data_IF_095085762363
#
_entry.id   IF_095085762363
#
_cell.length_a   1.000
_cell.length_b   1.000
_cell.length_c   1.000
_cell.angle_alpha   90.00
_cell.angle_beta   90.00
_cell.angle_gamma   90.00
#
_symmetry.space_group_name_H-M   'P 1'
#
loop_
_entity.id
_entity.type
_entity.pdbx_description
1 polymer ?
#
# COMPACT_ATOMS: atom_id res chain seq x y z
N UNK A 1 8.91 -21.15 2.98
CA UNK A 1 7.91 -20.27 3.63
C UNK A 1 8.67 -18.72 3.80
N UNK A 2 8.40 -17.16 3.95
CA UNK A 2 9.14 -16.08 4.20
C UNK A 2 8.37 -15.66 5.12
N UNK A 3 8.86 -15.19 6.35
CA UNK A 3 9.26 -15.09 7.54
C UNK A 3 9.08 -13.00 7.60
N UNK A 4 7.60 -13.05 7.90
CA UNK A 4 8.04 -11.02 8.31
C UNK A 4 7.81 -10.82 9.67
N UNK A 5 8.94 -10.34 10.44
CA UNK A 5 9.38 -9.93 11.82
C UNK A 5 9.94 -8.57 11.79
N UNK A 6 8.95 -7.51 13.35
CA UNK A 6 9.64 -7.14 13.52
C UNK A 6 11.20 -6.37 14.04
N UNK A 7 11.89 -6.40 13.73
CA UNK A 7 13.47 -6.03 14.12
C UNK A 7 13.45 -4.91 14.86
N UNK A 8 13.11 -5.21 16.48
CA UNK A 8 13.29 -3.72 17.29
C UNK A 8 15.15 -3.09 17.54
N UNK A 9 15.68 -3.74 16.82
CA UNK A 9 17.01 -3.34 16.88
C UNK A 9 17.53 -1.98 15.82
N UNK A 10 16.96 -2.10 14.68
CA UNK A 10 16.59 -1.47 13.25
C UNK A 10 15.16 -1.06 13.05
N UNK A 11 14.50 -0.71 13.65
CA UNK A 11 13.29 -0.34 13.95
C UNK A 11 12.23 -0.79 12.63
N UNK A 12 12.57 -1.68 11.75
CA UNK A 12 12.23 -1.88 10.70
C UNK A 12 11.55 -3.63 10.36
N UNK A 13 10.35 -3.29 9.47
CA UNK A 13 10.06 -4.90 9.24
C UNK A 13 11.04 -5.86 8.00
N UNK A 14 11.34 -7.18 8.83
CA UNK A 14 12.50 -7.56 7.98
C UNK A 14 11.68 -8.74 7.51
N UNK A 15 11.65 -8.98 6.61
CA UNK A 15 11.43 -10.47 6.00
C UNK A 15 12.34 -11.43 5.57
N UNK A 16 12.64 -12.92 6.02
CA UNK A 16 13.42 -13.77 5.93
C UNK A 16 12.95 -15.15 5.05
N UNK A 17 14.08 -15.53 4.50
CA UNK A 17 13.74 -17.23 4.18
C UNK A 17 14.06 -18.14 5.16
N UNK A 18 14.45 -17.51 5.81
CA UNK A 18 15.09 -18.69 6.94
C UNK A 18 14.49 -18.08 7.91
N UNK A 19 13.82 -19.30 9.36
CA UNK A 19 13.54 -18.97 10.58
C UNK A 19 15.02 -18.19 11.46
N UNK A 20 15.09 -16.98 11.50
CA UNK A 20 15.90 -16.06 12.18
C UNK A 20 14.85 -15.67 13.65
N UNK A 21 14.15 -16.28 14.03
CA UNK A 21 13.56 -16.33 15.53
C UNK A 21 12.61 -14.96 15.41
N UNK A 22 11.65 -15.22 14.11
CA UNK A 22 10.80 -14.81 14.00
C UNK A 22 9.48 -15.60 14.44
N UNK A 23 8.48 -14.46 15.39
CA UNK A 23 7.40 -14.98 15.58
C UNK A 23 6.51 -15.96 14.67
N UNK A 24 6.58 -16.83 14.90
CA UNK A 24 5.26 -17.77 14.04
C UNK A 24 4.36 -17.86 14.03
N UNK A 25 2.77 -17.89 13.43
CA UNK A 25 1.70 -17.94 13.95
C UNK A 25 0.78 -19.31 12.97
N UNK A 26 0.52 -19.97 13.71
CA UNK A 26 -0.25 -21.61 13.69
C UNK A 26 -1.52 -21.04 12.79
N UNK A 27 -1.63 -21.98 11.43
CA UNK A 27 -2.81 -21.74 11.02
C UNK A 27 -4.57 -22.80 11.50
N UNK A 28 -3.70 -23.28 12.29
CA UNK A 28 -5.29 -24.10 12.56
C UNK A 28 -5.74 -23.75 14.13
N UNK A 29 -6.76 -23.47 14.66
CA UNK A 29 -7.68 -23.07 15.50
C UNK A 29 -8.82 -23.68 15.89
N UNK A 30 -9.33 -23.53 17.26
CA UNK A 30 -10.47 -24.31 17.92
C UNK A 30 -11.51 -23.39 17.53
N UNK A 31 -12.39 -23.64 17.14
CA UNK A 31 -13.93 -22.86 15.89
C UNK A 31 -14.39 -22.92 17.80
N UNK A 32 -15.11 -22.14 18.38
CA UNK A 32 -15.75 -22.63 19.62
C UNK A 32 -17.48 -22.34 19.11
N UNK A 33 -17.70 -21.23 18.86
CA UNK A 33 -19.04 -20.67 17.99
C UNK A 33 -19.35 -19.82 17.29
N UNK A 34 -20.35 -19.46 16.67
CA UNK A 34 -20.79 -18.61 14.94
C UNK A 34 -21.63 -17.82 15.82
N UNK A 35 -21.25 -16.58 15.39
CA UNK A 35 -22.72 -15.19 15.61
C UNK A 35 -22.51 -14.26 14.24
N UNK A 36 -23.59 -13.23 13.90
CA UNK A 36 -24.08 -13.19 13.22
C UNK A 36 -23.56 -11.51 13.51
N UNK A 37 -23.52 -11.08 14.10
CA UNK A 37 -22.67 -10.00 14.96
C UNK A 37 -21.13 -9.78 15.92
N UNK A 38 -20.77 -8.72 15.14
CA UNK A 38 -19.22 -8.50 16.00
C UNK A 38 -19.54 -8.94 17.19
N UNK A 39 -20.07 -7.35 17.58
CA UNK A 39 -19.97 -7.56 19.27
C UNK A 39 -20.78 -8.35 19.96
N UNK A 40 -21.68 -9.75 19.62
CA UNK A 40 -21.81 -11.03 20.21
C UNK A 40 -20.02 -11.96 20.43
N UNK A 41 -19.71 -11.81 19.31
CA UNK A 41 -18.33 -12.64 18.94
C UNK A 41 -17.41 -12.28 19.82
N UNK A 42 -17.30 -10.83 19.69
CA UNK A 42 -15.80 -10.23 20.90
C UNK A 42 -16.29 -10.50 22.32
N UNK A 43 -17.88 -10.68 22.37
CA UNK A 43 -18.12 -10.99 23.95
C UNK A 43 -17.54 -12.14 24.55
N UNK A 44 -17.89 -13.64 23.70
CA UNK A 44 -17.38 -14.64 23.74
C UNK A 44 -15.92 -14.70 23.45
N UNK A 45 -15.47 -13.89 23.37
CA UNK A 45 -13.82 -14.71 22.65
C UNK A 45 -13.21 -14.52 24.25
N UNK A 46 -13.87 -13.07 24.60
CA UNK A 46 -12.86 -12.61 25.76
C UNK A 46 -12.77 -13.29 27.17
N UNK A 47 -14.25 -14.77 27.01
CA UNK A 47 -14.28 -16.06 27.95
C UNK A 47 -12.81 -17.10 27.89
N UNK A 48 -11.93 -16.65 26.64
CA UNK A 48 -11.04 -18.27 26.32
C UNK A 48 -9.73 -17.37 26.26
N UNK A 49 -8.64 -17.68 26.73
CA UNK A 49 -7.27 -17.08 26.69
C UNK A 49 -6.90 -17.94 25.43
N UNK A 50 -6.61 -15.99 24.44
CA UNK A 50 -6.07 -16.25 23.24
C UNK A 50 -7.13 -16.62 22.32
N UNK A 51 -8.26 -15.99 22.68
CA UNK A 51 -9.77 -16.29 22.30
C UNK A 51 -9.71 -15.01 20.99
N UNK A 52 -10.55 -15.07 19.98
CA UNK A 52 -10.40 -13.96 18.69
C UNK A 52 -11.66 -14.29 18.49
N UNK A 53 -11.49 -12.97 17.49
CA UNK A 53 -13.12 -13.42 16.23
C UNK A 53 -12.46 -13.26 15.00
N UNK A 54 -13.12 -13.82 14.57
CA UNK A 54 -12.57 -14.29 12.87
C UNK A 54 -13.67 -14.18 12.02
N UNK A 55 -13.83 -13.21 11.13
CA UNK A 55 -15.28 -13.28 10.33
C UNK A 55 -14.78 -14.09 8.78
N UNK A 56 -15.76 -15.09 8.77
CA UNK A 56 -15.50 -16.16 7.60
C UNK A 56 -17.00 -16.40 6.81
N UNK A 57 -16.57 -16.24 5.98
CA UNK A 57 -17.35 -16.61 4.72
C UNK A 57 -18.80 -15.79 5.04
N UNK A 58 -19.16 -14.53 5.64
CA UNK A 58 -20.27 -13.84 6.01
C UNK A 58 -20.37 -14.09 7.52
N UNK A 59 -20.14 -14.77 8.49
CA UNK A 59 -20.35 -15.16 10.03
C UNK A 59 -19.14 -14.58 10.94
N UNK A 60 -18.82 -14.24 11.78
CA UNK A 60 -18.07 -13.79 12.83
C UNK A 60 -18.26 -14.99 13.60
N UNK A 61 -17.31 -15.82 13.89
CA UNK A 61 -16.73 -16.42 14.48
C UNK A 61 -15.72 -16.61 15.57
N UNK A 62 -16.02 -17.57 16.75
CA UNK A 62 -15.04 -17.24 18.05
C UNK A 62 -14.04 -18.09 17.51
N UNK A 63 -12.94 -18.19 17.50
CA UNK A 63 -11.45 -18.99 17.55
C UNK A 63 -10.51 -18.93 18.83
N UNK A 64 -10.11 -20.43 19.18
CA UNK A 64 -8.97 -20.01 20.11
C UNK A 64 -7.77 -20.48 19.72
N UNK A 65 -6.72 -19.83 20.00
CA UNK A 65 -5.28 -20.10 19.57
C UNK A 65 -4.62 -20.16 18.60
N UNK A 66 -3.71 -20.61 18.07
CA UNK A 66 -2.99 -20.29 16.87
C UNK A 66 -1.94 -21.83 16.88
N UNK A 67 -2.22 -22.85 16.39
CA UNK A 67 -1.60 -24.11 16.94
C UNK A 67 -0.54 -24.28 14.98
N UNK A 68 0.68 -24.85 15.16
CA UNK A 68 1.33 -24.92 13.97
C UNK A 68 0.89 -26.02 12.76
N UNK A 69 0.12 -27.21 13.72
CA UNK A 69 -0.19 -28.51 13.80
C UNK A 69 -1.71 -28.63 13.89
N UNK A 70 -2.08 -29.74 12.93
CA UNK A 70 -3.79 -30.04 13.45
C UNK A 70 -3.68 -30.99 14.69
N UNK A 71 -2.38 -31.85 14.99
CA UNK A 71 -2.40 -32.27 16.22
C UNK A 71 -2.50 -31.60 17.24
N UNK A 72 -1.32 -30.48 17.67
CA UNK A 72 -1.10 -29.31 18.91
C UNK A 72 -2.56 -29.01 18.98
N UNK A 73 -3.73 -28.59 17.67
CA UNK A 73 -4.68 -28.10 18.00
C UNK A 73 -6.10 -28.84 18.29
N UNK A 74 -5.45 -30.32 18.15
CA UNK A 74 -6.34 -31.60 19.18
C UNK A 74 -6.56 -31.73 20.19
N UNK A 75 -4.70 -31.70 20.84
CA UNK A 75 -4.49 -31.87 22.21
C UNK A 75 -5.21 -30.86 22.64
N UNK A 76 -5.02 -29.60 21.90
CA UNK A 76 -5.75 -27.98 22.88
C UNK A 76 -7.21 -28.17 23.26
N UNK A 77 -7.94 -28.96 22.10
CA UNK A 77 -8.85 -29.17 22.19
C UNK A 77 -9.30 -30.10 23.61
N UNK A 78 -8.89 -31.14 23.30
CA UNK A 78 -8.86 -31.83 24.50
C UNK A 78 -8.71 -31.73 26.29
N UNK A 79 -7.59 -30.29 25.88
CA UNK A 79 -7.69 -29.51 27.01
C UNK A 79 -8.52 -29.01 27.38
N UNK A 80 -8.78 -27.64 26.66
CA UNK A 80 -10.01 -27.57 26.88
C UNK A 80 -11.65 -27.98 26.93
N UNK A 81 -11.86 -29.01 26.44
CA UNK A 81 -12.98 -29.73 26.55
C UNK A 81 -14.29 -29.78 26.06
N UNK A 82 -13.79 -28.39 24.79
CA UNK A 82 -14.91 -28.08 23.58
C UNK A 82 -13.80 -27.77 22.61
N UNK A 83 -14.17 -27.24 21.39
CA UNK A 83 -14.42 -26.81 20.38
C UNK A 83 -13.87 -27.83 19.02
N UNK A 84 -14.17 -27.39 18.14
CA UNK A 84 -13.63 -28.26 16.52
C UNK A 84 -12.36 -27.18 15.95
N UNK A 85 -11.62 -28.53 15.44
CA UNK A 85 -10.16 -27.80 15.16
C UNK A 85 -10.62 -27.65 13.58
N UNK A 86 -10.48 -26.01 13.14
CA UNK A 86 -10.24 -25.63 11.61
C UNK A 86 -9.13 -24.93 11.53
N UNK A 87 -8.74 -25.19 9.61
CA UNK A 87 -7.66 -24.54 9.52
C UNK A 87 -8.07 -23.10 8.94
N UNK A 88 -7.70 -22.38 8.03
CA UNK A 88 -7.62 -21.40 7.49
C UNK A 88 -7.53 -21.26 6.00
N UNK A 89 -8.01 -20.86 5.00
CA UNK A 89 -8.14 -21.03 3.33
C UNK A 89 -6.67 -20.33 3.43
N UNK A 90 -6.36 -20.34 1.61
CA UNK A 90 -5.50 -19.91 1.06
C UNK A 90 -5.14 -18.26 0.57
N UNK A 91 -6.60 -17.80 1.37
CA UNK A 91 -7.07 -16.47 1.40
C UNK A 91 -7.22 -15.60 2.22
N UNK A 92 -6.97 -16.53 3.42
CA UNK A 92 -7.13 -16.26 4.92
C UNK A 92 -5.44 -15.04 5.22
N UNK A 93 -6.58 -13.89 5.97
CA UNK A 93 -5.45 -12.95 6.19
C UNK A 93 -5.99 -12.57 7.75
N UNK A 94 -4.55 -12.97 8.49
CA UNK A 94 -4.04 -12.59 10.13
C UNK A 94 -3.67 -11.61 10.66
N UNK A 95 -5.02 -10.87 11.28
CA UNK A 95 -3.90 -9.44 12.14
C UNK A 95 -3.61 -10.09 13.34
N UNK A 96 -2.22 -9.78 13.57
CA UNK A 96 -1.66 -9.91 14.99
C UNK A 96 -1.16 -9.03 15.70
N UNK A 97 -0.92 -9.15 17.27
CA UNK A 97 -0.27 -8.26 17.85
C UNK A 97 1.32 -8.26 17.40
N UNK A 98 1.80 -7.04 17.08
CA UNK A 98 3.26 -7.09 16.71
C UNK A 98 4.11 -7.48 17.66
N UNK A 99 4.95 -8.29 16.85
CA UNK A 99 5.78 -8.78 18.31
C UNK A 99 5.47 -10.08 18.84
N UNK A 100 4.16 -10.36 19.05
CA UNK A 100 3.68 -11.79 19.39
C UNK A 100 3.12 -12.60 18.47
N UNK A 101 2.68 -13.69 19.14
CA UNK A 101 1.65 -14.91 18.26
C UNK A 101 0.01 -14.58 18.80
N UNK A 102 -0.18 -13.77 19.34
CA UNK A 102 -1.66 -13.31 19.82
C UNK A 102 -2.54 -12.99 18.41
N UNK A 103 -3.10 -13.68 17.94
CA UNK A 103 -4.11 -12.98 17.00
C UNK A 103 -5.24 -11.81 17.52
N UNK A 104 -5.39 -11.35 16.65
CA UNK A 104 -6.62 -10.06 16.90
C UNK A 104 -7.38 -10.06 16.37
N UNK A 105 -7.61 -10.41 15.23
CA UNK A 105 -8.54 -10.99 14.54
C UNK A 105 -7.87 -11.83 13.08
N UNK A 106 -9.13 -12.23 12.39
CA UNK A 106 -8.98 -13.10 11.38
C UNK A 106 -9.79 -12.76 9.90
N UNK A 107 -9.80 -12.50 8.56
CA UNK A 107 -10.43 -12.38 7.82
C UNK A 107 -10.06 -13.72 6.73
N UNK A 108 -11.11 -13.90 5.99
CA UNK A 108 -11.39 -15.20 5.51
C UNK A 108 -12.88 -14.84 4.34
N UNK A 109 -12.89 -13.95 3.31
CA UNK A 109 -13.67 -13.66 2.81
C UNK A 109 -13.54 -14.79 1.28
N UNK A 110 -12.21 -15.61 0.98
CA UNK A 110 -12.23 -16.26 -0.27
C UNK A 110 -11.62 -15.00 -1.10
N UNK A 111 -11.75 -15.86 -2.80
CA UNK A 111 -11.17 -14.97 -3.85
C UNK A 111 -11.85 -13.69 -3.80
N UNK A 112 -13.23 -13.27 -3.17
CA UNK A 112 -13.34 -12.02 -4.10
C UNK A 112 -13.94 -10.93 -2.80
N UNK A 113 -13.30 -11.06 -1.63
CA UNK A 113 -13.40 -9.68 -0.53
C UNK A 113 -11.47 -9.98 -0.21
N UNK A 114 -11.43 -8.92 0.27
CA UNK A 114 -10.28 -8.09 0.85
C UNK A 114 -10.59 -7.55 2.19
N UNK A 115 -9.73 -7.56 2.95
CA UNK A 115 -9.26 -7.20 4.28
C UNK A 115 -9.18 -5.74 4.06
N UNK A 116 -10.03 -5.05 4.42
CA UNK A 116 -9.83 -3.15 4.70
C UNK A 116 -9.85 -3.21 6.11
N UNK A 117 -8.27 -2.01 6.27
CA UNK A 117 -7.98 -1.62 7.67
C UNK A 117 -7.96 0.00 7.35
N UNK A 118 -8.88 0.50 8.26
CA UNK A 118 -8.98 1.81 8.05
C UNK A 118 -8.57 2.66 9.64
N UNK A 119 -7.43 3.52 9.65
CA UNK A 119 -7.57 4.63 10.81
C UNK A 119 -8.85 4.61 11.21
N UNK A 120 -9.28 4.85 12.19
CA UNK A 120 -9.87 5.94 12.91
C UNK A 120 -9.74 7.34 13.25
N UNK A 121 -10.03 7.92 12.57
CA UNK A 121 -9.90 9.78 11.92
C UNK A 121 -11.31 10.46 12.77
N UNK A 122 -12.02 10.06 14.12
CA UNK A 122 -12.90 10.87 14.34
C UNK A 122 -11.99 11.88 15.93
N UNK A 123 -10.72 11.63 15.54
CA UNK A 123 -10.25 12.68 16.60
C UNK A 123 -9.66 13.82 15.41
N UNK A 124 -8.63 14.84 16.33
CA UNK A 124 -8.22 16.05 15.55
C UNK A 124 -6.62 15.95 15.33
N UNK A 125 -5.90 14.70 15.62
CA UNK A 125 -5.02 14.15 15.29
C UNK A 125 -4.94 14.03 14.03
N UNK A 126 -3.81 14.00 12.77
CA UNK A 126 -3.53 13.79 11.32
C UNK A 126 -3.27 12.15 11.64
N UNK A 127 -4.08 10.78 11.88
CA UNK A 127 -3.68 9.42 12.22
C UNK A 127 -3.18 8.99 10.89
N UNK A 128 -1.95 8.58 10.97
CA UNK A 128 -0.83 7.89 9.64
C UNK A 128 -0.56 6.43 10.31
N UNK A 129 -1.03 5.82 9.15
CA UNK A 129 -0.69 3.80 9.24
C UNK A 129 0.99 3.97 8.79
N UNK A 130 1.42 3.10 9.49
CA UNK A 130 3.02 2.53 9.40
C UNK A 130 3.29 1.33 8.35
N UNK A 131 4.00 1.22 7.66
CA UNK A 131 3.76 0.96 6.80
C UNK A 131 5.68 0.32 6.17
N UNK A 132 6.16 -0.62 6.24
CA UNK A 132 7.41 -0.65 5.98
C UNK A 132 8.55 0.31 6.20
N UNK A 133 8.51 1.02 7.49
CA UNK A 133 9.25 2.70 7.53
C UNK A 133 8.82 3.69 7.38
N UNK A 134 7.56 3.60 6.23
CA UNK A 134 6.78 4.77 5.80
C UNK A 134 5.55 5.28 6.46
N UNK A 135 5.35 6.32 6.91
CA UNK A 135 4.12 6.93 7.03
C UNK A 135 2.93 6.82 5.80
N UNK A 136 1.71 6.28 5.62
CA UNK A 136 0.80 6.79 4.80
C UNK A 136 -0.61 7.15 5.07
N UNK A 137 -1.11 7.90 5.12
CA UNK A 137 -2.48 8.72 5.24
C UNK A 137 -3.47 7.53 4.21
N UNK A 138 -4.38 7.29 4.94
CA UNK A 138 -5.53 6.51 4.59
C UNK A 138 -5.15 5.37 5.27
N UNK A 139 -6.01 4.48 4.57
CA UNK A 139 -6.25 2.75 5.25
C UNK A 139 -5.41 1.93 4.04
N UNK A 140 -5.22 0.95 4.54
CA UNK A 140 -4.56 -0.45 3.54
C UNK A 140 -5.60 -1.28 3.25
N UNK A 141 -5.89 -2.03 2.12
CA UNK A 141 -6.24 -3.40 1.68
C UNK A 141 -5.32 -4.53 1.68
N UNK A 142 -5.73 -5.57 2.29
CA UNK A 142 -4.87 -6.70 2.54
C UNK A 142 -5.96 -7.92 1.58
N UNK A 143 -5.20 -8.30 0.43
CA UNK A 143 -5.96 -9.36 0.00
C UNK A 143 -4.70 -10.73 -0.69
N UNK A 144 -5.35 -12.01 -0.61
CA UNK A 144 -4.32 -12.53 -1.23
C UNK A 144 -4.52 -13.19 -2.96
N UNK A 145 -4.67 -12.63 -3.86
CA UNK A 145 -4.80 -12.84 -5.07
C UNK A 145 -4.59 -14.50 -5.42
N UNK A 146 -5.61 -14.71 -6.03
CA UNK A 146 -5.44 -15.98 -6.52
C UNK A 146 -5.05 -17.47 -4.94
N UNK A 147 -4.73 -17.11 -3.82
CA UNK A 147 -4.46 -17.47 -2.94
C UNK A 147 -2.85 -17.51 -2.91
N UNK A 148 -2.12 -16.59 -3.47
CA UNK A 148 -1.17 -16.83 -3.44
C UNK A 148 -0.20 -15.62 -2.03
N UNK A 149 1.13 -14.99 -2.74
CA UNK A 149 1.41 -14.09 -1.41
C UNK A 149 0.33 -12.84 -1.34
N UNK A 150 0.62 -12.00 0.15
CA UNK A 150 -0.29 -11.43 0.10
C UNK A 150 0.26 -10.13 -0.26
N UNK A 151 -0.78 -9.24 -1.12
CA UNK A 151 -0.95 -7.76 -1.97
C UNK A 151 -1.36 -6.98 -1.16
N UNK A 152 -0.37 -5.59 -0.27
CA UNK A 152 -0.93 -4.68 0.07
C UNK A 152 -1.38 -3.44 -0.44
N UNK A 153 -2.09 -2.55 -0.69
CA UNK A 153 -2.83 -1.67 -1.33
C UNK A 153 -2.75 -0.65 -0.17
N UNK A 154 -2.54 0.68 -0.50
CA UNK A 154 -2.38 1.71 0.17
C UNK A 154 -3.33 2.59 -0.48
N UNK A 155 -5.06 2.64 0.23
CA UNK A 155 -6.13 2.99 -0.26
C UNK A 155 -6.33 4.76 0.30
N UNK A 156 -6.19 5.65 -0.75
CA UNK A 156 -6.25 7.19 -1.01
C UNK A 156 -6.64 7.75 -1.65
N UNK A 157 -7.48 9.03 -1.38
CA UNK A 157 -7.50 9.64 -2.73
C UNK A 157 -6.71 10.21 -3.55
N UNK A 158 -7.10 11.19 -4.89
CA UNK A 158 -5.92 11.38 -5.69
C UNK A 158 -4.58 12.81 -5.12
N UNK A 159 -5.63 13.35 -4.40
CA UNK A 159 -4.70 14.65 -3.78
C UNK A 159 -3.68 13.91 -2.61
N UNK A 160 -3.79 13.28 -2.10
CA UNK A 160 -3.50 12.79 -0.93
C UNK A 160 -2.01 11.57 -1.53
N UNK A 161 -2.62 10.86 -3.03
CA UNK A 161 -1.83 10.31 -3.22
C UNK A 161 -0.51 10.95 -4.00
N UNK A 162 -0.48 12.26 -4.63
CA UNK A 162 0.36 13.11 -5.41
C UNK A 162 0.79 13.42 -3.88
N UNK A 163 0.74 14.07 -3.13
CA UNK A 163 1.06 14.31 -2.13
C UNK A 163 2.54 13.95 -1.67
N UNK A 164 2.47 12.56 -1.39
CA UNK A 164 3.44 11.00 -1.23
C UNK A 164 3.72 10.72 -2.72
N UNK A 165 3.88 11.22 -3.85
CA UNK A 165 4.63 11.11 -5.16
C UNK A 165 6.06 12.08 -4.57
N UNK A 166 5.18 13.90 -4.90
CA UNK A 166 6.18 14.89 -5.12
C UNK A 166 7.48 15.14 -4.35
N UNK A 167 7.33 14.12 -2.75
CA UNK A 167 8.39 14.46 -2.58
C UNK A 167 9.54 13.58 -2.71
N UNK A 168 9.50 12.54 -3.45
CA UNK A 168 10.05 11.59 -4.05
C UNK A 168 11.08 11.75 -5.30
N UNK A 169 10.08 12.41 -6.24
CA UNK A 169 10.41 12.84 -7.60
C UNK A 169 10.96 14.16 -7.55
N UNK A 170 10.78 15.42 -6.51
CA UNK A 170 11.54 16.21 -6.83
C UNK A 170 11.99 16.83 -5.26
N UNK A 171 13.39 17.55 -5.24
CA UNK A 171 13.49 18.19 -4.00
C UNK A 171 12.40 19.23 -3.69
N UNK A 172 11.97 19.39 -2.38
CA UNK A 172 11.40 20.15 -1.72
C UNK A 172 11.73 21.21 -1.64
N UNK A 173 13.03 22.14 -1.62
CA UNK A 173 13.71 23.09 -1.77
C UNK A 173 13.37 23.76 -3.38
N UNK A 174 12.62 23.20 -4.76
CA UNK A 174 13.13 23.50 -5.58
C UNK A 174 11.27 24.76 -5.32
N UNK A 175 11.63 25.88 -7.03
CA UNK A 175 10.40 26.76 -6.94
C UNK A 175 9.61 26.00 -6.73
N UNK A 176 8.20 26.86 -6.33
CA UNK A 176 7.03 26.20 -5.75
C UNK A 176 6.33 26.03 -6.84
N UNK A 177 6.79 27.25 -8.80
CA UNK A 177 5.92 27.15 -9.79
C UNK A 177 6.04 25.73 -10.21
N UNK A 178 7.42 24.91 -9.81
CA UNK A 178 8.16 24.00 -10.32
C UNK A 178 7.44 22.87 -10.18
N UNK A 179 7.51 22.86 -8.76
CA UNK A 179 6.78 21.75 -7.70
C UNK A 179 4.91 21.45 -8.06
N UNK A 180 4.34 22.99 -8.30
CA UNK A 180 3.41 22.75 -8.64
C UNK A 180 2.99 22.26 -10.83
N UNK A 181 3.88 22.69 -11.62
CA UNK A 181 3.82 21.76 -12.63
C UNK A 181 4.43 20.04 -12.69
N UNK A 182 4.58 19.71 -11.36
CA UNK A 182 5.39 18.40 -11.23
C UNK A 182 3.99 17.71 -10.64
N UNK A 183 3.08 18.41 -9.84
CA UNK A 183 2.03 17.77 -9.56
C UNK A 183 0.86 17.70 -10.41
N UNK A 184 0.94 19.06 -11.70
CA UNK A 184 -0.04 18.45 -12.30
C UNK A 184 0.22 17.51 -13.47
N UNK A 185 2.14 17.06 -13.64
CA UNK A 185 1.71 15.88 -14.43
C UNK A 185 1.86 14.70 -13.87
N UNK A 186 2.21 14.62 -12.45
CA UNK A 186 2.31 13.83 -11.63
C UNK A 186 0.50 12.94 -11.39
N UNK A 187 -0.44 14.21 -11.40
CA UNK A 187 -2.10 13.78 -11.20
C UNK A 187 -2.45 13.13 -12.54
N UNK A 188 -1.67 13.90 -13.85
CA UNK A 188 -2.46 13.46 -15.20
C UNK A 188 -2.19 12.01 -15.71
N UNK A 189 -0.61 11.86 -15.49
CA UNK A 189 0.38 10.36 -15.46
C UNK A 189 -0.81 9.39 -14.64
N UNK A 190 -0.76 9.48 -13.12
CA UNK A 190 -1.87 9.00 -12.16
C UNK A 190 -3.14 8.18 -13.09
N UNK A 191 -3.66 9.20 -13.37
CA UNK A 191 -5.20 9.16 -13.93
C UNK A 191 -5.17 8.22 -15.08
N UNK A 192 -3.89 8.58 -15.88
CA UNK A 192 -4.36 7.76 -17.19
C UNK A 192 -4.22 6.05 -17.06
N UNK A 193 -3.01 6.03 -15.89
CA UNK A 193 -2.82 4.83 -15.26
C UNK A 193 -4.02 4.08 -14.74
N UNK A 194 -5.10 4.85 -13.82
CA UNK A 194 -5.74 4.43 -13.32
C UNK A 194 -7.03 4.01 -14.57
N UNK A 195 -7.18 4.97 -15.93
CA UNK A 195 -7.85 4.55 -16.73
C UNK A 195 -7.80 3.75 -17.77
N UNK A 196 -6.25 3.56 -17.99
CA UNK A 196 -6.20 2.48 -18.88
C UNK A 196 -6.28 0.73 -18.46
N UNK A 197 -6.23 0.90 -16.54
CA UNK A 197 -6.28 -0.23 -15.56
C UNK A 197 -5.31 -0.75 -16.30
N UNK A 198 -4.31 -0.49 -15.77
CA UNK A 198 -3.01 -0.77 -16.34
C UNK A 198 -2.51 -1.87 -15.20
N UNK A 199 -3.07 -2.28 -14.10
CA UNK A 199 -2.46 -2.98 -12.86
C UNK A 199 -3.82 -3.67 -12.59
N UNK A 200 -5.11 -3.79 -13.26
CA UNK A 200 -5.90 -4.66 -12.84
C UNK A 200 -5.79 -6.06 -12.64
N UNK A 201 -5.33 -6.76 -12.72
CA UNK A 201 -4.76 -8.09 -12.84
C UNK A 201 -4.15 -8.46 -11.28
N UNK A 202 -3.64 -6.83 -10.49
CA UNK A 202 -3.35 -7.40 -9.33
C UNK A 202 -3.80 -6.51 -8.33
N UNK A 203 -5.55 -6.19 -8.52
CA UNK A 203 -6.38 -5.45 -8.21
C UNK A 203 -5.99 -3.52 -7.56
N UNK A 204 -5.07 -3.16 -8.18
CA UNK A 204 -4.47 -1.60 -7.77
C UNK A 204 -4.23 -1.12 -9.41
N UNK A 205 -4.24 0.47 -8.92
CA UNK A 205 -4.36 0.94 -9.73
C UNK A 205 -2.86 1.85 -10.13
N UNK A 206 -2.12 2.06 -9.33
CA UNK A 206 -0.88 2.26 -9.55
C UNK A 206 -0.21 1.56 -8.54
N UNK A 207 1.36 1.06 -9.34
CA UNK A 207 1.96 0.73 -8.47
C UNK A 207 3.05 1.76 -7.52
N UNK A 208 4.03 1.53 -6.07
CA UNK A 208 4.67 1.80 -5.68
C UNK A 208 5.96 2.39 -5.94
N UNK A 209 6.77 1.83 -7.76
CA UNK A 209 8.04 1.50 -8.22
C UNK A 209 7.96 2.67 -9.53
N UNK A 210 9.49 2.52 -10.16
CA UNK A 210 9.06 3.35 -11.17
C UNK A 210 8.86 3.20 -12.40
N UNK A 211 7.77 1.85 -12.85
CA UNK A 211 7.26 1.47 -13.92
C UNK A 211 5.32 2.64 -13.43
N UNK A 212 5.68 2.86 -12.84
CA UNK A 212 4.12 3.84 -12.73
C UNK A 212 5.20 5.56 -11.60
N UNK A 213 4.65 5.34 -10.62
CA UNK A 213 5.46 6.88 -9.82
C UNK A 213 6.17 6.35 -8.63
N UNK A 214 7.38 6.68 -7.85
CA UNK A 214 7.66 6.52 -6.70
C UNK A 214 6.47 7.00 -5.86
N UNK A 215 6.11 6.20 -4.89
CA UNK A 215 5.36 6.91 -3.90
C UNK A 215 5.72 6.14 -2.32
N UNK A 216 6.03 6.93 -1.78
CA UNK A 216 6.20 6.30 -0.04
C UNK A 216 5.22 7.09 0.80
N UNK A 217 3.93 7.82 0.45
CA UNK A 217 3.17 8.37 1.64
C UNK A 217 3.84 9.34 2.07
N UNK A 218 3.47 9.93 3.33
CA UNK A 218 3.80 10.83 3.64
C UNK A 218 5.69 11.03 4.02
N UNK A 219 6.25 10.33 3.86
CA UNK A 219 7.67 9.70 4.07
C UNK A 219 8.42 9.16 5.14
N UNK A 220 9.06 8.82 5.60
CA UNK A 220 9.99 8.44 7.41
C UNK A 220 10.53 9.16 7.59
N UNK A 221 10.42 8.76 9.13
CA UNK A 221 11.40 10.19 10.60
C UNK A 221 13.00 10.32 9.88
N UNK A 222 13.87 9.32 9.31
CA UNK A 222 14.72 8.75 8.88
C UNK A 222 15.32 8.99 7.67
N UNK A 223 14.01 9.92 6.48
CA UNK A 223 14.74 10.75 5.05
C UNK A 223 14.64 11.59 5.35
N UNK A 224 15.55 12.64 4.46
CA UNK A 224 15.11 13.60 3.95
C UNK A 224 14.29 13.92 3.26
N UNK A 225 13.51 12.79 2.08
CA UNK A 225 12.13 12.65 1.22
C UNK A 225 11.22 12.56 2.31
N UNK A 226 10.03 13.52 2.40
CA UNK A 226 9.14 13.61 2.96
C UNK A 226 8.67 14.72 2.70
N UNK A 227 6.73 14.60 2.64
CA UNK A 227 6.08 15.30 2.33
C UNK A 227 6.42 17.15 3.47
N UNK A 228 6.02 18.02 2.93
CA UNK A 228 6.29 19.29 3.63
C UNK A 228 5.02 20.32 3.22
N UNK A 229 5.06 21.49 4.13
CA UNK A 229 3.99 22.10 3.77
C UNK A 229 3.63 22.83 2.26
N UNK A 230 5.11 22.69 1.53
CA UNK A 230 5.63 23.74 0.31
C UNK A 230 5.47 22.53 -0.52
N UNK A 231 5.64 21.18 -0.64
CA UNK A 231 5.43 20.23 -1.25
C UNK A 231 3.81 20.20 -1.26
N UNK A 232 3.26 20.14 -0.12
CA UNK A 232 1.35 20.00 -0.04
C UNK A 232 0.85 21.23 -0.43
N UNK A 233 1.14 22.34 -0.19
CA UNK A 233 0.78 23.53 -1.00
C UNK A 233 0.87 23.41 -2.38
N UNK A 234 1.85 22.91 -2.71
CA UNK A 234 1.41 23.10 -4.40
C UNK A 234 1.01 22.12 -4.86
N UNK A 235 0.95 20.48 -3.89
CA UNK A 235 -0.28 20.02 -4.52
C UNK A 235 -2.35 20.95 -4.65
N UNK A 236 -2.12 21.34 -3.15
CA UNK A 236 -3.43 22.36 -3.13
C UNK A 236 -3.26 22.99 -3.63
N UNK A 237 -2.87 23.94 -3.95
CA UNK A 237 -2.98 24.80 -5.09
C UNK A 237 -3.08 24.53 -6.39
N UNK A 238 -2.95 23.46 -6.96
CA UNK A 238 -3.15 22.51 -8.25
C UNK A 238 -4.67 21.66 -8.42
N UNK A 239 -4.70 20.99 -6.89
CA UNK A 239 -6.34 20.54 -7.14
C UNK A 239 -7.02 20.40 -8.10
N UNK A 240 -7.12 19.35 -8.66
CA UNK A 240 -7.96 19.19 -9.56
C UNK A 240 -7.78 19.12 -11.19
N UNK A 241 -7.14 20.29 -11.09
CA UNK A 241 -5.89 20.66 -12.05
C UNK A 241 -5.28 19.46 -13.21
N UNK A 242 -5.50 18.75 -14.24
CA UNK A 242 -4.80 18.10 -15.65
C UNK A 242 -4.19 18.96 -16.71
N UNK A 243 -3.00 18.07 -17.18
CA UNK A 243 -2.73 18.74 -18.49
C UNK A 243 -3.16 17.91 -19.82
N UNK A 244 -4.34 18.63 -20.25
CA UNK A 244 -4.96 18.29 -21.23
C UNK A 244 -4.52 18.50 -22.54
N UNK A 245 -4.77 17.38 -23.67
CA UNK A 245 -4.86 17.99 -24.90
C UNK A 245 -5.54 17.94 -25.97
N UNK A 246 -6.36 18.58 -26.35
CA UNK A 246 -7.54 18.12 -27.09
C UNK A 246 -8.96 17.98 -26.41
N UNK A 247 -8.99 18.38 -24.95
CA UNK A 247 -9.96 18.22 -24.15
C UNK A 247 -9.53 16.39 -23.38
N UNK A 248 -8.24 15.99 -23.34
CA UNK A 248 -8.18 15.15 -22.99
C UNK A 248 -7.10 14.82 -22.31
N UNK A 249 -7.33 14.14 -21.48
CA UNK A 249 -6.28 14.23 -20.41
C UNK A 249 -4.72 13.78 -20.95
N UNK A 250 -3.56 14.16 -20.78
CA UNK A 250 -2.27 13.47 -21.61
C UNK A 250 -1.91 12.41 -20.54
N UNK A 251 -0.39 11.68 -21.06
CA UNK A 251 0.35 11.20 -21.00
C UNK A 251 1.29 11.73 -20.47
N UNK A 252 1.37 12.84 -19.00
CA UNK A 252 2.59 13.86 -19.14
C UNK A 252 3.83 12.67 -18.21
N UNK A 253 4.40 12.09 -19.19
CA UNK A 253 5.71 11.52 -18.92
C UNK A 253 6.66 13.05 -18.36
N UNK A 254 7.37 12.41 -17.23
CA UNK A 254 8.66 13.61 -17.20
C UNK A 254 9.83 12.51 -16.82
N UNK A 255 10.59 13.41 -16.40
CA UNK A 255 12.36 12.75 -16.54
C UNK A 255 13.44 13.86 -15.58
N UNK A 256 14.10 13.39 -14.74
CA UNK A 256 14.90 14.43 -14.20
C UNK A 256 15.88 15.78 -15.09
N UNK A 257 16.20 15.11 -16.57
CA UNK A 257 17.08 15.55 -17.55
C UNK A 257 16.89 15.55 -18.56
N UNK A 258 16.61 15.88 -19.85
CA UNK A 258 16.84 15.77 -21.52
C UNK A 258 17.87 16.31 -22.23
N UNK A 259 18.98 16.80 -21.30
CA UNK A 259 20.01 17.85 -22.15
C UNK A 259 20.10 19.03 -23.03
N UNK A 260 18.70 19.93 -22.74
CA UNK A 260 18.34 20.73 -23.59
C UNK A 260 16.88 20.60 -24.71
N UNK A 261 16.94 19.78 -24.65
CA UNK A 261 15.72 19.27 -25.87
C UNK A 261 15.61 18.10 -25.06
N UNK A 262 13.93 17.53 -25.19
CA UNK A 262 13.11 16.62 -25.22
C UNK A 262 13.28 15.87 -26.62
N UNK A 263 12.94 14.33 -26.44
CA UNK A 263 12.85 13.58 -27.96
C UNK A 263 11.10 13.49 -27.94
N UNK A 264 11.20 13.61 -29.04
CA UNK A 264 9.94 12.50 -29.98
C UNK A 264 9.65 11.51 -29.00
N UNK A 265 8.75 10.53 -29.05
CA UNK A 265 8.35 9.73 -27.94
C UNK A 265 8.10 8.19 -29.37
N UNK A 266 7.96 8.78 -30.46
CA UNK A 266 8.60 7.70 -31.70
C UNK A 266 9.47 6.92 -31.75
N UNK A 267 10.26 7.95 -31.32
CA UNK A 267 12.38 7.61 -31.37
C UNK A 267 12.39 7.33 -30.16
N UNK A 268 11.78 7.43 -28.93
CA UNK A 268 11.99 6.88 -27.60
C UNK A 268 11.63 5.64 -27.38
N UNK A 269 10.52 5.42 -27.49
CA UNK A 269 9.63 3.79 -27.72
C UNK A 269 9.27 3.17 -29.07
N UNK A 270 8.90 4.29 -30.07
CA UNK A 270 8.75 3.48 -31.49
C UNK A 270 6.81 3.93 -31.54
N UNK A 271 6.40 4.59 -30.34
CA UNK A 271 5.19 4.71 -30.59
C UNK A 271 4.83 5.68 -31.92
N UNK A 272 2.93 5.78 -32.47
CA UNK A 272 2.70 6.41 -33.30
C UNK A 272 2.64 7.87 -32.68
N UNK A 273 3.22 8.51 -33.50
CA UNK A 273 3.10 10.58 -33.87
C UNK A 273 1.56 10.74 -33.71
N UNK A 274 0.64 9.64 -33.85
CA UNK A 274 -0.80 10.18 -33.95
C UNK A 274 -1.48 9.58 -33.08
N UNK A 275 -1.11 8.90 -31.80
CA UNK A 275 -1.57 8.67 -30.95
C UNK A 275 -1.01 9.86 -29.87
N UNK A 276 0.28 10.32 -29.97
CA UNK A 276 0.72 11.16 -28.76
C UNK A 276 1.04 12.57 -29.38
N UNK A 277 0.42 13.09 -29.86
CA UNK A 277 0.74 14.42 -30.91
C UNK A 277 1.36 15.17 -29.99
N UNK A 278 1.12 15.39 -28.85
CA UNK A 278 2.07 15.86 -27.67
C UNK A 278 3.66 15.82 -27.18
N UNK A 279 3.54 14.42 -27.65
CA UNK A 279 5.20 13.73 -26.71
C UNK A 279 6.19 14.36 -28.14
N UNK A 280 6.06 15.34 -28.43
CA UNK A 280 7.31 15.78 -29.59
C UNK A 280 8.13 16.68 -29.08
N UNK A 281 9.66 16.65 -29.71
CA UNK A 281 10.48 16.88 -29.27
C UNK A 281 10.69 18.40 -29.37
N UNK A 282 11.27 19.13 -28.14
CA UNK A 282 10.71 20.62 -27.69
C UNK A 282 12.40 20.69 -27.05
N UNK A 283 12.66 22.33 -27.89
CA UNK A 283 14.10 22.78 -27.37
C UNK A 283 14.01 23.40 -25.95
N UNK A 284 14.57 23.00 -25.24
CA UNK A 284 14.43 23.94 -23.39
C UNK A 284 15.82 24.70 -22.99
N UNK A 285 16.16 25.88 -24.07
CA UNK A 285 17.30 26.81 -23.83
C UNK A 285 17.50 26.65 -22.27
N UNK A 286 16.90 26.75 -21.40
CA UNK A 286 17.09 27.01 -19.67
C UNK A 286 17.96 25.70 -19.29
N UNK A 287 18.17 24.38 -19.59
CA UNK A 287 18.80 23.24 -18.90
C UNK A 287 20.33 23.54 -19.33
N UNK A 288 20.70 24.17 -20.28
CA UNK A 288 21.87 24.45 -20.70
C UNK A 288 22.52 25.45 -19.34
N UNK A 289 21.27 26.02 -18.29
CA UNK A 289 22.59 27.31 -18.19
C UNK A 289 22.36 26.15 -16.18
N UNK A 290 21.98 24.79 -16.38
CA UNK A 290 22.21 24.38 -15.01
C UNK A 290 23.13 23.77 -14.88
N UNK A 291 24.32 24.19 -13.93
CA UNK A 291 25.50 23.94 -13.48
C UNK A 291 25.86 22.12 -13.21
N UNK A 292 24.67 22.06 -12.85
CA UNK A 292 24.95 20.44 -11.94
C UNK A 292 24.17 19.46 -12.22
N UNK A 293 23.67 19.23 -13.91
CA UNK A 293 23.98 17.81 -14.31
C UNK A 293 25.06 17.19 -14.55
N UNK A 294 25.45 16.50 -13.79
CA UNK A 294 26.46 15.46 -14.06
C UNK A 294 26.69 14.67 -15.76
N UNK A 295 27.49 15.27 -16.20
CA UNK A 295 27.33 14.45 -17.80
C UNK A 295 27.38 13.14 -17.34
N UNK A 296 26.58 12.51 -18.11
CA UNK A 296 26.58 11.01 -18.10
C UNK A 296 27.68 10.72 -19.27
#
# INVERSE_FOLDING_TARGET
NTWFYYDRSSGKYIYSNSDNGGTVVGCFHLLIDSFRRFDDAAEEAEEYDGGFVAWIDGEYQVRVGAYLSKEDALDAADELGEGEVVGTSAYAVTVIQTGTDRVLFQFDGGEDLALGIMPDVTGEDEVRTWFQGYKYHGGFRYERIGGGDLTVVSVVDMETYIKGVIPFEMSNDWPLEALKAQAICARSYAYNNISQNKHSAHHFDVCSSTDCQVYRGAGSNVSSYQSTDRTDRAVEETAGEYALYDGTVIEAFYSSSHGGASEDVYNVWGSSREKYPYLCGVEDPYEQDVASLNSY
#
